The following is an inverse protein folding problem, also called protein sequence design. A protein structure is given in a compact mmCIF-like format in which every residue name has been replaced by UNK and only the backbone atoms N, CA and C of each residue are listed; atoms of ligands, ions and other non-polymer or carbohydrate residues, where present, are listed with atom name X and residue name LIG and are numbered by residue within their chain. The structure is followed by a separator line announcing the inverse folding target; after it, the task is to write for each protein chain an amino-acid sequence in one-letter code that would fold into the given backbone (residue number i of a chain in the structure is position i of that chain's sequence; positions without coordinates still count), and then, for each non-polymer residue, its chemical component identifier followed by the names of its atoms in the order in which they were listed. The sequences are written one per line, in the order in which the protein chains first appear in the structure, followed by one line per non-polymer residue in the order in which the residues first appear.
data_IF_900113427554
#
_entry.id   IF_900113427554
#
_cell.length_a   1.000
_cell.length_b   1.000
_cell.length_c   1.000
_cell.angle_alpha   90.00
_cell.angle_beta   90.00
_cell.angle_gamma   90.00
#
_symmetry.space_group_name_H-M   'P 1'
#
loop_
_entity.id
_entity.type
_entity.pdbx_description
1 polymer ?
#
# COMPACT_ATOMS: atom_id res chain seq x y z
N UNK A 1 6.20 -23.32 1.27
CA UNK A 1 6.94 -22.60 1.30
C UNK A 1 6.54 -21.03 2.02
N UNK A 2 7.33 -20.45 3.08
CA UNK A 2 6.81 -18.93 3.04
C UNK A 2 7.06 -18.23 2.02
N UNK A 3 5.89 -17.04 1.73
CA UNK A 3 6.22 -16.46 0.62
C UNK A 3 7.55 -15.23 1.11
N UNK A 4 8.37 -14.72 -0.31
CA UNK A 4 9.45 -13.78 -0.01
C UNK A 4 8.58 -12.37 0.46
N UNK A 5 9.08 -11.64 0.95
CA UNK A 5 8.56 -10.04 1.55
C UNK A 5 9.50 -9.69 -0.06
N UNK A 6 10.09 -9.51 -0.16
CA UNK A 6 11.13 -8.86 -1.14
C UNK A 6 10.18 -8.99 -2.53
N UNK A 7 9.55 -10.45 -2.83
CA UNK A 7 8.88 -10.59 -4.08
C UNK A 7 7.24 -10.00 -3.98
N UNK A 8 6.59 -10.29 -2.78
CA UNK A 8 5.35 -9.06 -2.16
C UNK A 8 5.30 -7.86 -2.88
N UNK A 9 6.53 -7.48 -2.14
CA UNK A 9 7.23 -5.93 -2.56
C UNK A 9 6.74 -5.58 -3.86
N UNK A 10 7.86 -6.25 -4.80
CA UNK A 10 8.27 -5.75 -5.79
C UNK A 10 7.02 -6.08 -6.62
N UNK A 11 6.26 -7.21 -6.57
CA UNK A 11 4.80 -6.94 -7.22
C UNK A 11 3.78 -6.24 -6.63
N UNK A 12 3.44 -5.75 -5.42
CA UNK A 12 2.97 -4.29 -5.14
C UNK A 12 2.85 -2.97 -6.05
N UNK A 13 4.48 -2.94 -5.95
CA UNK A 13 5.07 -1.59 -6.50
C UNK A 13 4.91 -1.67 -7.91
N UNK A 14 4.97 -2.61 -8.59
CA UNK A 14 4.67 -2.93 -9.98
C UNK A 14 2.67 -2.42 -10.15
N UNK A 15 2.14 -3.09 -9.15
CA UNK A 15 0.77 -2.39 -9.14
C UNK A 15 0.39 -1.55 -9.22
N UNK A 16 1.39 -0.60 -8.48
CA UNK A 16 1.00 0.54 -7.76
C UNK A 16 1.06 1.79 -8.83
N UNK A 17 2.25 1.42 -9.74
CA UNK A 17 3.20 1.79 -10.75
C UNK A 17 2.33 2.11 -12.07
N UNK A 18 1.61 0.87 -12.44
CA UNK A 18 0.63 -0.11 -13.31
C UNK A 18 -0.77 1.47 -13.39
N UNK A 19 -1.43 1.27 -11.95
CA UNK A 19 -2.48 2.29 -11.68
C UNK A 19 -2.26 3.02 -11.54
N UNK A 20 -1.36 4.16 -11.30
CA UNK A 20 -1.02 4.99 -10.67
C UNK A 20 -0.56 6.34 -12.14
N UNK A 21 -0.85 7.14 -12.32
CA UNK A 21 -0.56 8.04 -13.66
C UNK A 21 0.61 8.58 -13.58
N UNK A 22 1.32 8.82 -13.87
CA UNK A 22 2.78 10.07 -13.85
C UNK A 22 2.45 11.25 -13.92
N UNK A 23 3.34 12.42 -13.79
CA UNK A 23 3.80 12.53 -12.38
C UNK A 23 3.63 11.62 -11.01
N UNK A 24 4.52 11.11 -10.42
CA UNK A 24 3.72 10.25 -9.14
C UNK A 24 4.42 11.69 -8.27
N UNK A 25 4.04 12.13 -8.16
CA UNK A 25 4.04 14.28 -7.65
C UNK A 25 2.81 13.67 -6.44
N UNK A 26 2.06 13.19 -5.79
CA UNK A 26 0.79 12.99 -4.65
C UNK A 26 1.43 13.65 -3.60
N UNK A 27 0.68 14.62 -2.64
CA UNK A 27 0.53 15.40 -1.58
C UNK A 27 1.62 14.63 -0.59
N UNK A 28 0.69 13.69 -0.38
CA UNK A 28 1.01 12.92 1.09
C UNK A 28 0.84 11.23 0.70
N UNK A 29 0.62 11.03 -0.16
CA UNK A 29 0.32 9.42 -0.94
C UNK A 29 1.70 9.09 -1.49
N UNK A 30 2.78 8.10 -1.18
CA UNK A 30 4.13 7.81 -1.61
C UNK A 30 4.01 5.81 -1.55
N UNK A 31 4.88 5.79 -2.63
CA UNK A 31 5.07 3.70 -2.86
C UNK A 31 6.46 4.14 -2.38
N UNK A 32 7.32 3.12 -1.80
CA UNK A 32 8.41 3.14 -1.55
C UNK A 32 9.36 1.95 -2.16
N UNK A 33 10.61 2.07 -2.46
CA UNK A 33 10.95 0.51 -3.63
C UNK A 33 11.86 0.80 -2.29
N UNK A 34 12.12 0.95 -1.57
CA UNK A 34 12.94 0.46 -0.37
C UNK A 34 12.68 1.69 1.16
N UNK A 35 13.13 0.70 1.97
CA UNK A 35 12.25 1.24 3.29
C UNK A 35 13.15 2.36 3.77
N UNK A 36 14.42 2.16 3.21
CA UNK A 36 15.34 3.81 3.64
C UNK A 36 14.52 5.06 2.66
N UNK A 37 13.76 4.83 1.92
CA UNK A 37 13.19 6.28 1.14
C UNK A 37 12.06 6.81 2.29
N UNK A 38 11.69 5.87 2.75
CA UNK A 38 10.67 6.52 3.96
C UNK A 38 11.05 6.79 4.96
N UNK A 39 11.85 6.26 5.84
CA UNK A 39 12.81 6.88 6.61
C UNK A 39 13.72 8.17 6.86
N UNK A 40 13.96 8.33 5.06
CA UNK A 40 14.65 9.53 5.02
C UNK A 40 13.59 10.68 5.14
N UNK A 41 12.23 10.32 4.32
CA UNK A 41 11.03 11.29 4.30
C UNK A 41 10.34 11.67 5.22
N UNK A 42 10.17 10.87 6.12
CA UNK A 42 9.71 10.85 7.49
C UNK A 42 10.63 10.31 8.93
N UNK A 43 11.67 11.28 9.35
CA UNK A 43 12.61 10.81 10.38
C UNK A 43 11.99 10.83 11.83
N UNK A 44 10.94 11.39 11.57
CA UNK A 44 10.19 11.88 13.44
C UNK A 44 9.13 10.43 13.51
N UNK A 45 9.14 9.85 12.20
CA UNK A 45 8.28 8.13 12.20
C UNK A 45 8.93 7.49 12.30
N UNK A 46 9.15 6.79 14.09
CA UNK A 46 9.93 5.75 14.23
C UNK A 46 8.68 4.52 13.49
N UNK A 47 9.51 3.73 13.07
CA UNK A 47 8.74 2.35 12.65
C UNK A 47 9.50 0.95 13.00
N UNK A 48 9.48 0.38 14.09
CA UNK A 48 9.91 -0.68 14.33
C UNK A 48 9.55 -2.23 13.16
N UNK A 49 10.01 -2.06 12.04
CA UNK A 49 9.73 -2.96 11.18
C UNK A 49 10.68 -4.32 11.18
N UNK A 50 10.04 -5.30 11.39
CA UNK A 50 11.24 -7.06 11.52
C UNK A 50 12.02 -6.70 10.10
N UNK A 51 13.18 -7.92 10.62
CA UNK A 51 14.78 -7.52 9.40
C UNK A 51 13.85 -7.99 8.09
N UNK A 52 13.12 -8.41 7.74
CA UNK A 52 12.73 -8.50 6.40
C UNK A 52 11.50 -7.86 5.89
N UNK A 53 10.63 -6.96 6.68
CA UNK A 53 9.58 -6.84 6.06
C UNK A 53 9.62 -5.65 5.06
N UNK A 54 8.95 -5.33 4.39
CA UNK A 54 9.25 -4.09 4.04
C UNK A 54 7.73 -3.08 3.27
N UNK A 55 8.23 -2.05 3.52
CA UNK A 55 7.61 -0.65 3.35
C UNK A 55 6.81 -1.10 1.81
N UNK A 56 5.58 -0.52 1.54
CA UNK A 56 5.14 -1.36 0.49
C UNK A 56 4.78 0.54 0.25
N UNK A 57 3.56 0.93 0.90
CA UNK A 57 3.51 2.32 0.38
C UNK A 57 2.81 3.04 1.71
N UNK A 58 2.11 4.51 1.85
CA UNK A 58 2.37 5.20 2.73
C UNK A 58 0.99 6.58 1.96
N UNK A 59 0.13 7.05 3.38
CA UNK A 59 -0.52 8.19 3.18
C UNK A 59 0.47 9.42 4.62
N UNK A 60 1.02 10.21 4.66
CA UNK A 60 1.47 11.09 5.55
C UNK A 60 0.78 12.26 4.97
N UNK A 61 -0.20 12.39 6.40
CA UNK A 61 -0.47 13.85 6.72
C UNK A 61 0.37 14.67 7.37
N UNK A 62 0.98 14.13 8.46
CA UNK A 62 1.79 14.72 9.19
C UNK A 62 1.84 13.81 10.16
N UNK A 63 2.88 13.96 11.32
CA UNK A 63 3.69 12.80 12.01
C UNK A 63 2.80 12.30 13.15
N UNK A 64 1.70 12.21 13.16
CA UNK A 64 0.01 12.20 14.39
C UNK A 64 -0.96 11.59 13.63
N UNK A 65 -0.68 11.41 11.93
CA UNK A 65 -1.70 10.99 11.03
C UNK A 65 -1.47 10.41 9.72
N UNK A 66 -0.85 9.61 9.68
CA UNK A 66 -0.83 8.52 9.39
C UNK A 66 -1.44 7.27 8.60
N UNK A 67 -1.36 6.79 7.42
CA UNK A 67 -1.36 5.32 7.27
C UNK A 67 -0.33 4.43 6.49
N UNK A 68 0.21 3.44 7.03
CA UNK A 68 1.77 3.03 6.37
C UNK A 68 1.27 1.10 6.16
N UNK A 69 1.50 0.92 4.82
CA UNK A 69 1.30 -0.42 4.39
C UNK A 69 2.62 -0.94 4.08
N UNK A 70 3.00 -2.33 4.71
CA UNK A 70 4.38 -3.44 4.80
C UNK A 70 4.19 -4.32 4.05
N UNK A 71 4.95 -5.16 3.66
CA UNK A 71 4.75 -6.76 3.58
C UNK A 71 3.53 -7.53 4.25
N UNK A 72 3.52 -7.11 5.47
CA UNK A 72 2.66 -8.00 6.25
C UNK A 72 1.32 -7.20 7.28
N UNK A 73 1.81 -5.54 7.23
CA UNK A 73 0.40 -5.61 8.36
C UNK A 73 0.22 -3.69 7.93
N UNK A 74 -0.69 -3.65 8.10
CA UNK A 74 -0.91 -1.96 7.90
C UNK A 74 -0.92 -1.38 9.33
N UNK A 75 -0.43 -0.20 9.44
CA UNK A 75 -0.64 1.09 10.38
C UNK A 75 -1.24 2.27 10.27
N UNK A 76 -1.80 2.73 11.45
CA UNK A 76 -2.55 3.75 10.88
C UNK A 76 -2.38 4.37 12.68
N UNK A 77 -1.86 5.84 12.60
CA UNK A 77 -1.94 6.41 13.71
C UNK A 77 -2.86 7.73 13.52
N UNK A 78 -3.54 8.26 14.63
CA UNK A 78 -4.35 9.14 14.06
C UNK A 78 -4.54 9.90 15.08
N UNK A 79 -4.39 11.16 14.83
CA UNK A 79 -4.61 12.18 16.73
C UNK A 79 -3.54 11.50 17.61
N UNK A 80 -2.18 10.76 17.59
CA UNK A 80 -1.34 10.31 18.14
C UNK A 80 -1.66 8.78 18.55
N UNK A 81 -2.63 8.58 18.01
CA UNK A 81 -3.30 6.95 18.59
C UNK A 81 -2.81 5.68 17.42
N UNK A 82 -2.25 4.96 17.99
CA UNK A 82 -1.04 4.09 16.74
C UNK A 82 -2.14 2.61 16.83
N UNK A 83 -2.63 2.22 15.50
CA UNK A 83 -3.16 1.17 15.78
C UNK A 83 -2.52 0.25 13.98
N UNK A 84 -2.27 -1.01 14.64
CA UNK A 84 -1.70 -2.16 13.71
C UNK A 84 -2.81 -3.25 13.83
N UNK A 85 -2.79 -3.43 11.69
CA UNK A 85 -3.53 -4.21 11.59
C UNK A 85 -2.68 -5.72 10.79
N UNK A 86 -2.98 -7.05 11.71
CA UNK A 86 -2.21 -8.18 10.50
C UNK A 86 -3.14 -7.66 9.15
N UNK A 87 -2.12 -7.99 8.46
CA UNK A 87 -2.65 -8.06 6.85
C UNK A 87 -3.01 -9.50 6.25
N UNK A 88 -2.31 -10.71 7.23
CA UNK A 88 -2.72 -12.11 6.77
C UNK A 88 -4.45 -12.09 6.86
N UNK A 89 -5.17 -12.98 5.53
CA UNK A 89 -6.44 -12.66 5.33
C UNK A 89 -7.44 -11.48 5.53
N UNK A 90 -6.18 -10.75 5.48
CA UNK A 90 -7.23 -9.52 5.73
C UNK A 90 -8.40 -9.22 4.41
N UNK A 91 -9.30 -8.75 4.12
CA UNK A 91 -10.59 -7.97 3.28
C UNK A 91 -10.64 -6.96 3.15
N UNK A 92 -10.27 -6.74 1.67
CA UNK A 92 -10.82 -5.42 1.55
C UNK A 92 -11.92 -5.11 1.44
N UNK A 93 -12.62 -4.80 2.20
CA UNK A 93 -14.13 -3.82 1.98
C UNK A 93 -14.64 -2.60 1.33
N UNK A 94 -13.50 -1.99 1.27
CA UNK A 94 -13.62 -0.55 0.44
C UNK A 94 -14.48 -0.79 -0.89
N UNK A 95 -15.63 -0.24 -1.32
CA UNK A 95 -16.24 0.03 -2.41
C UNK A 95 -15.05 0.18 -2.92
N UNK A 96 -15.06 -0.13 -4.74
CA UNK A 96 -14.43 0.82 -5.80
C UNK A 96 -15.16 1.63 -5.63
N UNK A 97 -14.34 3.04 -5.24
CA UNK A 97 -14.64 4.09 -5.17
C UNK A 97 -14.99 5.07 -6.33
N UNK A 98 -16.22 5.42 -6.76
CA UNK A 98 -16.66 6.48 -7.79
C UNK A 98 -16.25 7.74 -7.06
N UNK A 99 -15.17 7.88 -6.36
CA UNK A 99 -15.03 9.15 -5.72
C UNK A 99 -14.44 10.29 -6.12
N UNK A 100 -15.98 11.42 -6.62
CA UNK A 100 -16.11 12.78 -6.83
C UNK A 100 -14.93 13.05 -5.58
N UNK A 101 -13.66 13.06 -5.80
CA UNK A 101 -12.71 13.36 -4.50
C UNK A 101 -12.28 15.05 -4.70
N UNK A 102 -12.75 15.43 -5.62
CA UNK A 102 -12.47 17.32 -5.71
C UNK A 102 -12.82 17.92 -4.54
N UNK A 103 -13.17 17.56 -3.64
CA UNK A 103 -13.86 18.13 -2.15
C UNK A 103 -13.55 17.76 -1.28
N UNK A 104 -12.46 16.53 -0.65
CA UNK A 104 -11.61 16.65 -0.22
C UNK A 104 -9.78 15.86 -0.18
N UNK A 105 -9.25 16.91 0.69
CA UNK A 105 -7.34 16.24 0.20
C UNK A 105 -7.33 14.91 0.74
N UNK A 106 -7.81 13.70 1.85
CA UNK A 106 -7.75 13.09 2.08
C UNK A 106 -9.38 12.41 2.87
N UNK A 107 -9.59 11.05 2.37
CA UNK A 107 -10.81 10.28 3.37
C UNK A 107 -9.84 8.75 3.68
N UNK A 108 -11.82 8.49 4.34
CA UNK A 108 -10.90 6.49 5.23
C UNK A 108 -11.15 5.59 4.52
N UNK A 109 -10.33 5.21 4.39
CA UNK A 109 -10.58 3.65 3.67
C UNK A 109 -10.85 2.56 4.83
N UNK A 110 -11.47 1.46 4.63
CA UNK A 110 -11.68 0.61 5.54
C UNK A 110 -11.51 -1.25 5.02
N UNK A 111 -11.26 -1.74 5.93
CA UNK A 111 -10.52 -3.01 5.60
C UNK A 111 -10.86 -4.22 6.75
N UNK A 112 -11.59 -5.59 6.71
CA UNK A 112 -11.32 -6.37 7.87
C UNK A 112 -10.71 -7.35 7.94
N UNK A 113 -9.83 -6.84 9.06
CA UNK A 113 -8.75 -8.03 9.16
C UNK A 113 -9.56 -9.58 9.58
N UNK A 114 -8.51 -10.82 9.67
CA UNK A 114 -9.10 -12.22 10.25
C UNK A 114 -9.98 -11.97 11.12
N UNK A 115 -9.31 -11.30 12.16
CA UNK A 115 -10.17 -11.54 13.24
C UNK A 115 -12.01 -10.66 13.46
N UNK A 116 -12.30 -10.19 12.33
CA UNK A 116 -13.29 -9.42 12.43
C UNK A 116 -12.96 -8.28 12.77
N UNK A 117 -12.05 -7.51 12.76
CA UNK A 117 -11.79 -6.28 13.39
C UNK A 117 -11.81 -5.18 11.90
N UNK A 118 -12.76 -4.26 11.80
CA UNK A 118 -12.83 -3.23 11.20
C UNK A 118 -11.89 -1.90 11.35
N UNK A 119 -10.58 -2.14 10.39
CA UNK A 119 -9.20 -1.47 10.43
C UNK A 119 -9.30 -0.45 9.79
N UNK A 120 -9.28 0.67 9.98
CA UNK A 120 -9.52 2.11 8.91
C UNK A 120 -8.12 2.65 9.03
N UNK A 121 -8.07 3.36 8.03
CA UNK A 121 -6.57 3.95 7.19
C UNK A 121 -7.19 5.04 6.18
N UNK A 122 -5.80 5.92 6.69
CA UNK A 122 -5.68 7.45 5.88
C UNK A 122 -5.55 7.13 3.77
N UNK A 123 -6.71 7.81 2.66
CA UNK A 123 -6.56 7.77 1.72
C UNK A 123 -6.11 9.08 1.28
N UNK A 124 -4.90 9.67 0.80
CA UNK A 124 -5.03 10.76 -0.12
C UNK A 124 -5.83 10.98 -1.12
N UNK A 125 -6.54 12.19 -1.38
CA UNK A 125 -8.08 12.04 -2.39
C UNK A 125 -7.63 12.25 -3.33
N UNK A 126 -8.51 12.37 -5.13
CA UNK A 126 -8.47 12.38 -5.90
C UNK A 126 -7.58 10.95 -7.15
N UNK A 127 -6.81 11.18 -7.46
CA UNK A 127 -5.51 10.19 -8.34
C UNK A 127 -4.90 9.63 -7.51
N UNK A 128 -4.52 10.27 -6.43
CA UNK A 128 -3.38 9.37 -5.30
C UNK A 128 -4.25 8.53 -4.51
N UNK A 129 -5.31 7.97 -4.50
CA UNK A 129 -5.90 7.28 -3.41
C UNK A 129 -5.84 5.27 -4.52
N UNK A 130 -5.47 5.60 -5.72
CA UNK A 130 -4.77 4.25 -6.26
C UNK A 130 -3.70 3.75 -5.64
N UNK A 131 -2.77 4.48 -4.67
CA UNK A 131 -1.78 3.98 -4.23
C UNK A 131 -1.72 3.11 -3.13
N UNK A 132 -2.74 3.51 -2.06
CA UNK A 132 -2.51 2.42 -1.33
C UNK A 132 -3.74 1.61 -1.31
N UNK A 133 -4.91 2.03 -2.15
CA UNK A 133 -5.84 1.32 -2.77
C UNK A 133 -5.37 0.13 -3.49
N UNK A 134 -4.55 -0.22 -4.56
CA UNK A 134 -3.40 -0.76 -5.15
C UNK A 134 -2.59 -1.53 -4.07
N UNK A 135 -2.02 -0.63 -3.44
CA UNK A 135 -0.92 -1.25 -2.37
C UNK A 135 -1.93 -2.92 -1.59
N UNK A 136 -3.14 -2.68 -1.13
CA UNK A 136 -4.05 -3.05 0.29
C UNK A 136 -4.24 -4.54 -1.41
N UNK A 137 -4.90 -4.14 -1.82
CA UNK A 137 -5.31 -5.06 -3.07
C UNK A 137 -4.82 -6.08 -3.52
N UNK A 138 -3.28 -5.60 -3.90
CA UNK A 138 -2.45 -6.14 -4.14
C UNK A 138 -1.57 -7.39 -3.10
N UNK A 139 -1.54 -6.63 -1.95
CA UNK A 139 -1.13 -7.43 -0.96
C UNK A 139 -2.05 -8.85 -0.14
N UNK A 140 -3.18 -8.24 -0.44
CA UNK A 140 -4.77 -9.40 -0.26
C UNK A 140 -4.41 -10.23 -1.50
N UNK A 141 -3.59 -10.20 -2.76
CA UNK A 141 -3.73 -10.74 -3.89
C UNK A 141 -2.89 -11.79 -3.89
N UNK A 142 -1.47 -11.32 -3.36
CA UNK A 142 -0.36 -12.22 -3.48
C UNK A 142 -0.44 -13.05 -2.15
N UNK A 143 -1.08 -13.26 -1.10
CA UNK A 143 -1.40 -14.03 -0.20
C UNK A 143 -2.10 -15.32 -1.32
N UNK A 144 -2.54 -14.95 -2.14
CA UNK A 144 -3.20 -16.09 -2.80
C UNK A 144 -2.47 -17.17 -4.27
N UNK A 145 -0.94 -16.38 -4.23
CA UNK A 145 -0.27 -17.05 -5.51
C UNK A 145 1.11 -17.49 -4.29
N UNK A 146 1.40 -17.79 -5.44
CA UNK A 146 2.88 -18.36 -5.09
C UNK A 146 4.07 -17.25 -5.74
N UNK A 147 5.55 -17.28 -5.45
CA UNK A 147 6.63 -16.40 -5.55
C UNK A 147 6.48 -15.90 -7.19
N UNK A 148 6.47 -17.80 -7.74
CA UNK A 148 6.99 -17.71 -9.27
C UNK A 148 5.61 -17.32 -9.95
N UNK A 149 4.43 -17.11 -9.60
CA UNK A 149 3.14 -16.48 -10.25
C UNK A 149 3.42 -15.45 -10.46
N UNK A 150 3.71 -14.67 -9.14
CA UNK A 150 4.05 -13.12 -9.07
C UNK A 150 5.12 -12.64 -9.89
N UNK A 151 6.36 -13.14 -9.87
CA UNK A 151 7.14 -12.80 -10.66
C UNK A 151 6.64 -12.80 -12.50
N UNK A 152 6.11 -14.12 -12.85
CA UNK A 152 5.68 -14.34 -14.12
C UNK A 152 4.32 -13.31 -14.26
N UNK A 153 3.61 -12.89 -13.40
CA UNK A 153 3.06 -12.01 -14.00
C UNK A 153 3.40 -10.40 -14.22
N UNK A 154 4.51 -10.16 -13.12
CA UNK A 154 5.26 -9.50 -13.40
C UNK A 154 5.54 -9.04 -15.05
N UNK A 155 6.91 -10.10 -15.45
CA UNK A 155 6.77 -10.29 -16.61
C UNK A 155 6.20 -10.23 -17.77
N UNK A 156 5.03 -10.95 -17.44
CA UNK A 156 3.79 -10.67 -18.55
C UNK A 156 3.37 -9.24 -18.86
N UNK A 157 3.14 -8.82 -18.01
CA UNK A 157 2.85 -7.09 -18.13
C UNK A 157 3.89 -6.40 -18.60
N UNK A 158 5.06 -6.48 -17.96
CA UNK A 158 6.18 -5.54 -19.03
C UNK A 158 6.21 -5.74 -20.33
N UNK A 159 6.28 -7.05 -20.68
CA UNK A 159 5.86 -7.36 -22.22
C UNK A 159 4.85 -6.84 -23.22
N UNK A 160 4.11 -6.97 -22.36
CA UNK A 160 2.56 -5.90 -22.79
C UNK A 160 2.52 -4.94 -23.06
N UNK A 161 3.40 -4.12 -21.76
CA UNK A 161 3.60 -2.96 -21.64
C UNK A 161 4.85 -2.09 -22.92
N UNK A 162 5.58 -2.70 -23.20
CA UNK A 162 6.53 -2.64 -23.97
C UNK A 162 6.35 -2.69 -25.62
N UNK A 163 5.01 -3.59 -26.02
CA UNK A 163 4.06 -4.07 -27.09
C UNK A 163 3.38 -3.02 -27.28
N UNK A 164 3.04 -2.16 -26.78
CA UNK A 164 2.01 -0.79 -26.90
C UNK A 164 2.68 0.44 -27.24
N UNK A 165 3.85 0.61 -26.71
CA UNK A 165 5.02 1.48 -26.65
C UNK A 165 5.26 1.74 -28.38
#
# INVERSE_FOLDING_TARGET
MTKSDQVIHSFAIYEIKRATFKPYDFKWAKFHENNSDFVHLYPEIQLDVEENELIICSTVIDADNYSLLTTRRIVTKENDIENIGDMTSAIQNTPPLQFKLEKYNYVFGTLQLQNGTVFRYFIEAGKASMVIEYGIRTLIWSQQLTDSQMINLIRIWEKKRKAKL
#
